data_IF_188127662045
#
_entry.id   IF_188127662045
#
_cell.length_a   1.000
_cell.length_b   1.000
_cell.length_c   1.000
_cell.angle_alpha   90.00
_cell.angle_beta   90.00
_cell.angle_gamma   90.00
#
_symmetry.space_group_name_H-M   'P 1'
#
loop_
_entity.id
_entity.type
_entity.pdbx_description
1 polymer ?
#
# COMPACT_ATOMS: atom_id res chain seq x y z
N UNK A 1 42.46 7.20 -55.48
CA UNK A 1 42.29 6.07 -54.91
C UNK A 1 40.88 5.94 -53.99
N UNK A 2 39.92 5.24 -54.83
CA UNK A 2 38.74 4.88 -54.77
C UNK A 2 38.29 3.47 -53.68
N UNK A 3 38.29 4.01 -52.23
CA UNK A 3 37.63 2.74 -51.78
C UNK A 3 36.13 2.72 -51.82
N UNK A 4 35.75 1.39 -52.54
CA UNK A 4 34.34 0.89 -52.73
C UNK A 4 33.40 0.62 -51.27
N UNK A 5 32.35 1.70 -51.28
CA UNK A 5 31.45 1.43 -50.08
C UNK A 5 30.65 0.62 -50.75
N UNK A 6 30.56 -1.32 -50.10
CA UNK A 6 29.53 -1.49 -50.93
C UNK A 6 28.72 -1.86 -50.08
N UNK A 7 26.91 -2.33 -50.12
CA UNK A 7 26.41 -1.58 -48.99
C UNK A 7 25.53 -3.05 -48.02
N UNK A 8 25.30 -2.62 -47.32
CA UNK A 8 25.60 -3.30 -46.65
C UNK A 8 24.04 -4.56 -46.59
N UNK A 9 24.08 -5.42 -46.57
CA UNK A 9 22.83 -6.83 -46.77
C UNK A 9 22.02 -6.12 -46.07
N UNK A 10 20.57 -6.37 -46.87
CA UNK A 10 18.80 -6.28 -46.79
C UNK A 10 19.20 -7.56 -45.84
N UNK A 11 18.66 -7.56 -44.71
CA UNK A 11 18.16 -9.58 -44.33
C UNK A 11 17.19 -9.67 -44.39
N UNK A 12 16.82 -10.89 -44.99
CA UNK A 12 15.64 -11.26 -45.47
C UNK A 12 14.90 -12.01 -44.33
N UNK A 13 13.57 -12.07 -44.44
CA UNK A 13 12.50 -12.78 -43.89
C UNK A 13 12.93 -12.78 -42.61
N UNK A 14 12.63 -11.79 -41.34
CA UNK A 14 12.29 -11.55 -40.29
C UNK A 14 10.73 -12.11 -39.72
N UNK A 15 10.32 -12.53 -38.36
CA UNK A 15 9.01 -12.20 -38.05
C UNK A 15 8.94 -10.80 -38.08
N UNK A 16 7.63 -10.32 -38.15
CA UNK A 16 7.09 -9.16 -38.21
C UNK A 16 7.46 -8.36 -36.95
N UNK A 17 8.17 -7.15 -36.94
CA UNK A 17 8.81 -6.67 -35.86
C UNK A 17 7.46 -6.42 -34.86
N UNK A 18 7.62 -7.02 -34.08
CA UNK A 18 6.39 -6.48 -32.54
C UNK A 18 6.30 -5.32 -32.03
N UNK A 19 7.74 -5.03 -32.11
CA UNK A 19 7.88 -3.85 -30.90
C UNK A 19 7.81 -2.82 -31.37
N UNK A 20 7.54 -2.05 -32.22
CA UNK A 20 7.47 -0.72 -33.01
C UNK A 20 7.59 0.42 -32.30
N UNK A 21 8.48 1.80 -32.33
CA UNK A 21 8.64 2.51 -31.62
C UNK A 21 7.33 3.01 -30.77
N UNK A 22 6.36 3.22 -31.77
CA UNK A 22 4.91 3.40 -31.27
C UNK A 22 4.49 2.80 -29.97
N UNK A 23 4.71 1.48 -30.10
CA UNK A 23 4.57 0.58 -28.67
C UNK A 23 5.42 0.71 -27.80
N UNK A 24 6.61 0.89 -28.28
CA UNK A 24 7.81 1.58 -27.57
C UNK A 24 7.30 2.52 -26.28
N UNK A 25 6.85 4.03 -27.11
CA UNK A 25 6.33 4.86 -26.21
C UNK A 25 5.38 4.50 -24.83
N UNK A 26 4.52 3.68 -25.60
CA UNK A 26 3.02 3.34 -24.83
C UNK A 26 3.70 2.62 -23.61
N UNK A 27 4.73 1.55 -23.76
CA UNK A 27 5.39 0.94 -22.92
C UNK A 27 6.37 2.20 -21.65
N UNK A 28 7.02 3.17 -22.60
CA UNK A 28 7.71 4.08 -21.56
C UNK A 28 6.51 4.15 -20.66
N UNK A 29 5.26 5.00 -20.97
CA UNK A 29 4.27 5.75 -19.96
C UNK A 29 3.69 4.45 -19.51
N UNK A 30 3.75 3.48 -19.76
CA UNK A 30 3.33 2.23 -18.61
C UNK A 30 4.04 2.21 -18.10
N UNK A 31 5.43 2.04 -17.73
CA UNK A 31 6.49 1.76 -17.10
C UNK A 31 6.58 2.75 -15.78
N UNK A 32 6.16 3.96 -16.64
CA UNK A 32 6.27 5.11 -15.64
C UNK A 32 5.70 5.35 -14.58
N UNK A 33 4.18 4.48 -14.89
CA UNK A 33 3.18 4.68 -13.83
C UNK A 33 3.11 3.48 -12.93
N UNK A 34 3.68 2.64 -12.87
CA UNK A 34 4.28 1.31 -12.09
C UNK A 34 4.52 2.14 -11.05
N UNK A 35 5.15 2.74 -10.33
CA UNK A 35 5.56 3.05 -9.03
C UNK A 35 4.45 3.73 -8.33
N UNK A 36 3.30 4.69 -8.99
CA UNK A 36 2.35 4.82 -8.50
C UNK A 36 1.32 4.43 -8.65
N UNK A 37 1.44 2.86 -8.82
CA UNK A 37 0.20 2.02 -8.66
C UNK A 37 0.84 1.01 -7.79
N UNK A 38 1.76 0.87 -7.13
CA UNK A 38 2.15 0.24 -5.71
C UNK A 38 2.56 -0.77 -6.43
N UNK A 39 2.54 -1.16 -7.75
CA UNK A 39 3.10 -2.30 -8.42
C UNK A 39 4.71 -2.16 -8.79
N UNK A 40 5.24 -3.15 -7.78
CA UNK A 40 6.57 -3.69 -7.72
C UNK A 40 7.61 -3.42 -9.40
N UNK A 41 8.66 -2.39 -9.63
CA UNK A 41 9.03 -2.27 -10.68
C UNK A 41 10.17 -2.95 -10.91
N UNK A 42 9.81 -4.49 -11.69
CA UNK A 42 10.79 -5.77 -12.16
C UNK A 42 10.09 -5.99 -13.44
N UNK A 43 11.30 -6.05 -14.08
CA UNK A 43 11.37 -6.84 -15.45
C UNK A 43 10.01 -7.67 -16.04
N UNK A 44 9.80 -8.75 -14.40
CA UNK A 44 9.05 -9.70 -15.01
C UNK A 44 7.57 -9.32 -14.83
N UNK A 45 7.57 -7.75 -14.43
CA UNK A 45 6.11 -7.29 -13.62
C UNK A 45 5.76 -6.30 -15.07
N UNK A 46 6.94 -6.11 -15.61
CA UNK A 46 6.97 -5.26 -16.70
C UNK A 46 6.58 -5.97 -18.39
N UNK A 47 7.16 -7.26 -18.22
CA UNK A 47 6.71 -8.61 -19.27
C UNK A 47 5.19 -8.96 -19.12
N UNK A 48 4.93 -9.07 -17.98
CA UNK A 48 3.32 -9.48 -17.80
C UNK A 48 2.25 -8.45 -18.11
N UNK A 49 2.90 -7.20 -17.99
CA UNK A 49 1.87 -5.98 -18.02
C UNK A 49 1.85 -5.76 -19.87
N UNK A 50 2.99 -6.33 -20.46
CA UNK A 50 3.68 -5.97 -21.95
C UNK A 50 2.21 -7.30 -22.54
N UNK A 51 2.58 -8.42 -22.24
CA UNK A 51 1.51 -9.07 -22.27
C UNK A 51 0.46 -8.79 -22.55
N UNK A 52 -0.23 -8.24 -21.41
CA UNK A 52 -1.74 -8.09 -21.00
C UNK A 52 -2.00 -6.81 -21.65
N UNK A 53 -1.54 -6.09 -21.99
CA UNK A 53 -2.09 -4.57 -22.69
C UNK A 53 -1.91 -4.71 -23.96
N UNK A 54 -0.58 -5.91 -24.47
CA UNK A 54 -0.20 -5.48 -26.19
C UNK A 54 -0.22 -6.48 -26.94
N UNK A 55 -0.46 -7.31 -25.92
CA UNK A 55 -0.80 -9.47 -26.96
C UNK A 55 0.68 -9.03 -27.12
N UNK A 56 1.69 -9.11 -26.81
CA UNK A 56 3.18 -9.39 -27.42
C UNK A 56 3.85 -9.57 -25.86
N UNK A 57 5.01 -10.90 -26.17
CA UNK A 57 5.88 -10.94 -25.48
C UNK A 57 6.83 -11.07 -25.29
N UNK A 58 7.21 -9.92 -25.73
CA UNK A 58 8.80 -9.71 -25.30
C UNK A 58 9.65 -9.85 -24.37
N UNK A 59 10.69 -10.42 -24.42
CA UNK A 59 11.54 -11.26 -23.58
C UNK A 59 12.36 -9.77 -23.40
N UNK A 60 12.98 -9.74 -21.98
CA UNK A 60 13.61 -8.50 -20.73
C UNK A 60 14.80 -8.23 -22.25
N UNK A 61 15.48 -9.03 -22.66
CA UNK A 61 16.48 -8.27 -23.78
C UNK A 61 15.55 -7.71 -24.76
N UNK A 62 14.78 -8.04 -25.10
CA UNK A 62 14.29 -7.43 -26.43
C UNK A 62 13.74 -5.64 -25.53
N UNK A 63 13.30 -5.79 -24.65
CA UNK A 63 12.77 -4.30 -23.87
C UNK A 63 14.32 -3.97 -23.49
N UNK A 64 15.06 -4.19 -23.55
CA UNK A 64 15.91 -3.26 -22.76
C UNK A 64 17.41 -3.44 -23.48
N UNK A 65 17.59 -3.68 -24.48
CA UNK A 65 18.80 -3.75 -25.62
C UNK A 65 18.06 -2.91 -27.07
N UNK A 66 16.79 -2.77 -27.77
CA UNK A 66 16.29 -2.51 -28.27
C UNK A 66 16.45 -0.82 -28.48
N UNK A 67 17.41 -0.41 -29.26
CA UNK A 67 17.80 1.70 -29.16
C UNK A 67 16.77 1.86 -30.78
N UNK A 68 16.16 2.93 -30.26
CA UNK A 68 15.24 3.98 -31.57
C UNK A 68 16.41 5.12 -31.43
N UNK A 69 17.15 5.35 -32.70
CA UNK A 69 17.37 6.53 -32.40
C UNK A 69 18.95 6.54 -32.18
N UNK A 70 19.25 5.66 -31.53
CA UNK A 70 20.46 5.62 -30.69
C UNK A 70 19.78 5.97 -29.00
N UNK A 71 18.74 6.05 -28.74
CA UNK A 71 18.11 5.76 -27.62
C UNK A 71 17.44 4.58 -26.96
N UNK A 72 17.87 4.12 -25.40
CA UNK A 72 16.89 2.84 -25.10
C UNK A 72 16.18 3.33 -24.12
N UNK A 73 15.03 3.62 -24.88
CA UNK A 73 13.75 4.26 -24.78
C UNK A 73 13.26 3.82 -22.88
N UNK A 74 12.66 2.34 -23.17
CA UNK A 74 12.57 1.35 -22.53
C UNK A 74 13.05 1.43 -20.91
N UNK A 75 14.67 1.02 -21.22
CA UNK A 75 15.14 0.73 -20.33
C UNK A 75 15.82 2.10 -19.61
N UNK A 76 15.31 3.79 -20.09
CA UNK A 76 15.82 4.65 -19.71
C UNK A 76 14.65 5.11 -18.36
N UNK A 77 13.38 4.40 -18.72
CA UNK A 77 12.40 4.23 -18.57
C UNK A 77 12.10 3.41 -17.05
N UNK A 78 12.57 2.56 -17.30
CA UNK A 78 12.68 1.49 -16.32
C UNK A 78 13.51 2.07 -15.32
N UNK A 79 15.00 2.66 -15.68
CA UNK A 79 15.72 3.32 -14.03
C UNK A 79 14.85 4.36 -13.78
N UNK A 80 14.46 5.45 -14.53
CA UNK A 80 13.78 6.35 -13.73
C UNK A 80 12.75 5.77 -12.97
N UNK A 81 11.78 4.86 -13.38
CA UNK A 81 10.82 4.19 -12.53
C UNK A 81 11.35 3.64 -10.83
N UNK A 82 12.56 2.45 -11.15
CA UNK A 82 13.04 2.19 -10.13
C UNK A 82 13.83 3.12 -9.44
N UNK A 83 14.26 4.64 -9.73
CA UNK A 83 14.78 5.38 -9.22
C UNK A 83 13.28 5.90 -8.51
N UNK A 84 12.25 6.38 -8.76
CA UNK A 84 11.27 6.82 -8.14
C UNK A 84 10.43 5.78 -6.75
N UNK A 85 10.55 4.47 -7.51
CA UNK A 85 10.17 3.31 -6.53
C UNK A 85 11.23 3.48 -5.40
N UNK A 86 12.52 3.39 -5.32
CA UNK A 86 13.52 3.49 -4.41
C UNK A 86 13.41 5.24 -3.31
N UNK A 87 13.06 6.22 -3.94
CA UNK A 87 12.60 7.04 -2.53
C UNK A 87 11.45 7.27 -2.27
N UNK A 88 10.08 6.59 -2.55
CA UNK A 88 8.76 6.21 -2.15
C UNK A 88 9.37 4.91 -1.03
N UNK A 89 9.96 4.44 -1.45
CA UNK A 89 10.60 3.45 -0.17
C UNK A 89 11.58 4.19 0.89
N UNK A 90 11.73 5.26 0.39
CA UNK A 90 12.98 5.93 1.89
C UNK A 90 12.01 7.18 2.32
N UNK A 91 10.55 7.40 1.80
CA UNK A 91 9.88 7.89 2.27
C UNK A 91 8.67 7.59 2.71
N UNK A 92 8.58 6.10 2.79
CA UNK A 92 7.21 5.03 3.71
C UNK A 92 8.40 4.67 4.78
N UNK A 93 9.60 4.50 4.63
CA UNK A 93 10.43 3.63 5.80
C UNK A 93 10.60 4.81 6.66
N UNK A 94 9.64 5.59 8.09
CA UNK A 94 10.15 5.66 8.67
C UNK A 94 11.17 5.89 9.34
N UNK A 95 12.47 6.77 9.65
CA UNK A 95 13.26 6.52 9.63
C UNK A 95 13.93 6.34 11.39
N UNK A 96 12.41 6.08 12.02
CA UNK A 96 12.86 6.10 13.16
C UNK A 96 11.43 5.17 13.85
N UNK A 97 11.18 4.46 13.14
CA UNK A 97 10.15 2.95 13.19
C UNK A 97 10.55 1.98 14.31
N UNK A 98 11.82 1.72 14.24
CA UNK A 98 12.27 0.97 15.11
C UNK A 98 13.05 1.74 16.16
N UNK A 99 13.05 2.97 16.17
CA UNK A 99 13.93 3.48 17.38
C UNK A 99 13.11 3.27 18.80
N UNK A 100 14.04 3.35 19.62
CA UNK A 100 13.54 3.01 20.91
C UNK A 100 12.60 4.20 21.18
N UNK A 101 12.53 5.43 21.02
CA UNK A 101 11.12 6.34 20.81
C UNK A 101 10.22 5.77 20.77
N UNK A 102 9.85 4.79 19.42
CA UNK A 102 8.22 3.94 18.52
C UNK A 102 8.50 3.34 19.58
N UNK A 103 9.12 2.51 20.24
CA UNK A 103 9.31 1.45 21.17
C UNK A 103 8.36 1.66 22.70
N UNK A 104 8.72 2.99 22.88
CA UNK A 104 8.28 3.57 23.96
C UNK A 104 6.64 4.11 24.11
N UNK A 105 6.56 4.71 22.59
CA UNK A 105 5.04 5.72 22.04
C UNK A 105 4.14 4.46 22.22
N UNK A 106 4.55 3.11 21.69
CA UNK A 106 3.95 1.84 21.39
C UNK A 106 3.51 1.79 23.08
N UNK A 107 4.32 1.51 23.56
CA UNK A 107 4.01 0.63 25.07
C UNK A 107 3.18 2.18 25.82
N UNK A 108 3.18 3.18 25.63
CA UNK A 108 2.73 4.41 26.27
C UNK A 108 1.34 4.39 25.84
N UNK A 109 0.81 3.86 24.73
CA UNK A 109 -0.38 4.02 23.91
C UNK A 109 -0.76 2.71 24.78
N UNK A 110 -0.71 1.87 24.92
CA UNK A 110 -0.98 0.73 25.21
C UNK A 110 -1.31 0.40 27.00
N UNK A 111 -0.48 0.81 27.96
CA UNK A 111 -0.89 1.60 28.89
C UNK A 111 -1.87 2.61 29.26
N UNK A 112 -2.14 3.56 28.52
CA UNK A 112 -3.30 4.16 28.25
C UNK A 112 -4.52 3.69 27.77
N UNK A 113 -4.36 2.29 27.15
CA UNK A 113 -5.44 2.11 26.78
C UNK A 113 -5.63 0.62 27.83
N UNK A 114 -5.09 0.73 28.71
CA UNK A 114 -5.28 -0.34 30.07
C UNK A 114 -6.20 0.30 30.72
N UNK A 115 -5.23 1.44 30.98
CA UNK A 115 -6.10 2.79 31.92
C UNK A 115 -7.58 2.69 31.79
N UNK A 116 -7.81 3.17 30.53
CA UNK A 116 -9.36 3.65 30.11
C UNK A 116 -10.24 2.26 30.43
N UNK A 117 -9.82 1.05 29.77
CA UNK A 117 -10.01 -0.26 30.01
C UNK A 117 -10.57 -0.20 31.74
N UNK A 118 -9.66 -0.35 32.43
CA UNK A 118 -9.62 -0.32 34.59
C UNK A 118 -10.46 0.89 34.55
N UNK A 119 -10.65 1.98 33.74
CA UNK A 119 -11.59 2.92 34.40
C UNK A 119 -13.34 2.73 34.26
N UNK A 120 -13.08 1.97 32.58
CA UNK A 120 -14.83 1.98 32.58
C UNK A 120 -15.43 0.25 33.21
N UNK A 121 -14.25 -0.31 33.57
CA UNK A 121 -14.94 -1.33 34.68
C UNK A 121 -15.16 -0.88 36.12
N UNK A 122 -13.86 -0.58 36.39
CA UNK A 122 -14.31 0.36 37.85
C UNK A 122 -15.73 1.66 37.96
N UNK A 123 -15.94 1.83 36.72
CA UNK A 123 -17.25 2.51 36.91
C UNK A 123 -18.62 1.94 36.39
N UNK A 124 -18.35 0.68 35.85
CA UNK A 124 -19.37 0.20 35.92
C UNK A 124 -20.03 -0.86 37.03
N UNK A 125 -18.66 -0.85 38.12
CA UNK A 125 -19.35 -2.08 39.06
C UNK A 125 -19.20 -0.60 40.39
N UNK A 126 -19.12 0.54 40.28
CA UNK A 126 -19.68 1.18 41.01
C UNK A 126 -21.21 1.55 41.00
N UNK A 127 -21.66 2.14 39.93
CA UNK A 127 -22.82 1.81 39.35
C UNK A 127 -23.83 0.55 39.62
N UNK A 128 -22.75 -0.46 39.93
CA UNK A 128 -23.83 -1.63 39.86
C UNK A 128 -24.07 -1.31 41.70
N UNK A 129 -23.10 -1.02 42.00
CA UNK A 129 -23.04 -1.10 43.37
C UNK A 129 -23.76 0.74 43.89
N UNK A 130 -24.13 1.25 43.11
CA UNK A 130 -25.03 2.11 43.80
C UNK A 130 -26.54 1.84 43.22
N UNK A 131 -27.12 0.97 42.44
CA UNK A 131 -27.96 0.19 41.77
C UNK A 131 -28.10 -0.21 43.30
N UNK A 132 -27.39 -1.30 43.53
CA UNK A 132 -27.53 -1.95 44.37
C UNK A 132 -28.04 -1.31 45.64
N UNK A 133 -27.71 -0.45 46.07
CA UNK A 133 -27.93 0.33 47.39
C UNK A 133 -28.61 1.22 47.00
N UNK A 134 -29.19 1.82 46.52
CA UNK A 134 -30.59 2.58 45.91
C UNK A 134 -31.97 2.11 46.04
N UNK A 135 -31.76 0.20 45.94
CA UNK A 135 -32.63 -0.51 46.26
C UNK A 135 -33.00 -1.05 47.69
N UNK A 136 -32.13 -1.15 47.98
CA UNK A 136 -32.01 -0.70 49.69
C UNK A 136 -32.70 -0.15 50.40
N UNK A 137 -32.39 1.01 49.74
CA UNK A 137 -32.76 1.69 50.65
C UNK A 137 -34.46 2.44 50.25
N UNK A 138 -34.78 2.73 49.07
CA UNK A 138 -36.15 2.33 48.90
C UNK A 138 -37.08 1.28 49.51
N UNK A 139 -36.61 -0.03 49.59
CA UNK A 139 -36.72 -0.77 49.86
C UNK A 139 -37.18 -0.58 51.39
N UNK A 140 -36.40 0.08 52.28
CA UNK A 140 -35.96 0.58 54.04
C UNK A 140 -36.85 1.92 54.19
N UNK A 141 -37.11 2.62 53.26
CA UNK A 141 -37.84 3.76 53.63
C UNK A 141 -39.58 3.55 54.18
N UNK A 142 -39.74 4.56 55.30
CA UNK A 142 -41.13 4.27 55.15
C UNK A 142 -41.97 4.67 53.81
N UNK A 143 -41.47 5.17 53.63
CA UNK A 143 -42.22 5.88 52.11
C UNK A 143 -42.85 4.68 51.12
N UNK A 144 -42.43 3.50 51.19
CA UNK A 144 -42.36 2.36 50.24
C UNK A 144 -43.47 1.42 50.89
N UNK A 145 -43.77 1.31 52.52
CA UNK A 145 -44.67 0.51 52.79
C UNK A 145 -45.82 1.23 52.66
N UNK A 146 -46.10 2.56 53.03
CA UNK A 146 -47.09 3.38 52.53
C UNK A 146 -47.73 2.81 51.34
N UNK A 147 -46.80 3.16 50.66
CA UNK A 147 -47.28 3.12 49.06
C UNK A 147 -47.82 1.65 49.46
N UNK A 148 -47.40 0.45 49.43
CA UNK A 148 -47.70 -0.96 49.51
C UNK A 148 -49.10 -0.97 50.00
N UNK A 149 -49.25 -0.29 51.25
CA UNK A 149 -50.19 -0.18 52.28
C UNK A 149 -51.64 0.27 51.30
N UNK A 150 -51.58 1.44 50.63
CA UNK A 150 -52.35 1.95 49.85
C UNK A 150 -52.68 1.10 48.47
N UNK A 151 -52.26 0.44 47.80
CA UNK A 151 -52.66 -0.14 46.86
C UNK A 151 -53.31 -1.56 47.54
N UNK A 152 -52.82 -2.23 48.50
CA UNK A 152 -53.78 -3.25 48.91
C UNK A 152 -55.71 -2.83 49.23
N UNK A 153 -56.35 -1.85 49.25
CA UNK A 153 -57.68 -1.11 49.34
C UNK A 153 -58.22 -0.96 48.06
#
# INVERSE_FOLDING_TARGET
MNSTNAPKGVRKGGRKETLTLEVAKKIVEMVRLLPDAEVPVTWKNIEAHVKKKFRIAPKRNALSTKAWGGRRLIREAYEEACEVERRMQRQSSSKYADSSRAVLRARIMELEAKILSLQTELNATRERQYDELSVLWTRNTPLSRLLDDTIEK
#
